data_IF_819397547405
#
_entry.id   IF_819397547405
#
_cell.length_a   1.000
_cell.length_b   1.000
_cell.length_c   1.000
_cell.angle_alpha   90.00
_cell.angle_beta   90.00
_cell.angle_gamma   90.00
#
_symmetry.space_group_name_H-M   'P 1'
#
loop_
_entity.id
_entity.type
_entity.pdbx_description
1 polymer ?
#
# COMPACT_ATOMS: atom_id res chain seq x y z
N UNK A 1 16.29 -4.50 4.05
CA UNK A 1 16.52 -5.61 3.21
C UNK A 1 18.13 -6.34 3.80
N UNK A 2 18.84 -5.88 4.63
CA UNK A 2 19.72 -6.92 5.51
C UNK A 2 19.37 -7.28 6.59
N UNK A 3 18.09 -7.02 6.97
CA UNK A 3 17.17 -8.22 7.77
C UNK A 3 16.73 -9.20 7.38
N UNK A 4 16.34 -9.23 6.50
CA UNK A 4 15.25 -10.56 5.80
C UNK A 4 15.60 -10.46 4.10
N UNK A 5 17.35 -10.25 4.21
CA UNK A 5 17.83 -10.93 2.24
C UNK A 5 17.17 -11.79 1.82
N UNK A 6 16.85 -13.15 1.99
CA UNK A 6 16.11 -14.14 1.50
C UNK A 6 14.53 -13.78 0.61
N UNK A 7 13.94 -13.79 1.53
CA UNK A 7 12.28 -13.13 1.46
C UNK A 7 12.03 -11.94 1.41
N UNK A 8 12.79 -10.99 1.57
CA UNK A 8 11.90 -9.37 2.09
C UNK A 8 11.47 -9.04 3.13
N UNK A 9 10.79 -8.37 3.45
CA UNK A 9 10.50 -7.64 4.59
C UNK A 9 8.42 -7.59 4.07
N UNK A 10 8.27 -8.41 3.26
CA UNK A 10 6.62 -8.17 3.00
C UNK A 10 5.98 -7.14 1.75
N UNK A 11 4.92 -7.10 0.81
CA UNK A 11 4.66 -6.18 0.52
C UNK A 11 3.90 -5.19 1.08
N UNK A 12 3.80 -4.14 0.80
CA UNK A 12 3.44 -2.65 1.31
C UNK A 12 4.02 -2.51 2.55
N UNK A 13 5.23 -3.03 3.32
CA UNK A 13 6.02 -2.77 4.38
C UNK A 13 7.19 -1.85 4.03
N UNK A 14 7.39 -1.18 2.50
CA UNK A 14 8.37 -0.32 2.45
C UNK A 14 8.17 1.26 3.41
N UNK A 15 6.92 1.77 3.68
CA UNK A 15 6.58 3.11 4.39
C UNK A 15 6.99 2.90 6.03
N UNK A 16 6.89 1.64 6.47
CA UNK A 16 7.12 0.99 7.51
C UNK A 16 8.29 1.30 7.85
N UNK A 17 9.16 0.77 7.09
CA UNK A 17 10.93 0.29 7.45
C UNK A 17 11.70 1.35 6.83
N UNK A 18 10.89 2.11 6.14
CA UNK A 18 11.77 3.30 5.44
C UNK A 18 11.83 4.70 6.77
N UNK A 19 10.62 4.36 7.32
CA UNK A 19 10.59 5.61 9.07
C UNK A 19 12.48 5.17 9.33
N UNK A 20 12.27 4.24 9.64
CA UNK A 20 13.50 3.66 10.81
C UNK A 20 14.82 4.46 10.23
N UNK A 21 14.90 4.88 8.68
CA UNK A 21 16.03 5.17 8.48
C UNK A 21 15.63 7.11 7.67
N UNK A 22 14.38 7.08 8.34
CA UNK A 22 13.81 8.18 7.92
C UNK A 22 14.77 9.71 8.78
N UNK A 23 15.49 10.83 8.07
CA UNK A 23 16.40 11.45 8.81
C UNK A 23 15.65 13.01 8.89
N UNK A 24 15.69 13.81 9.63
CA UNK A 24 14.84 15.28 9.48
C UNK A 24 15.87 16.17 8.38
N UNK A 25 16.54 15.70 8.04
CA UNK A 25 17.51 16.77 6.74
C UNK A 25 16.51 16.03 5.36
N UNK A 26 15.91 14.59 5.52
CA UNK A 26 15.20 14.07 4.14
C UNK A 26 13.77 15.06 3.98
N UNK A 27 13.44 15.38 5.52
CA UNK A 27 12.29 15.92 5.42
C UNK A 27 12.17 17.38 4.79
N UNK A 28 13.55 17.99 4.72
CA UNK A 28 14.22 19.58 4.46
C UNK A 28 13.62 19.44 2.92
N UNK A 29 14.49 18.23 2.23
CA UNK A 29 14.11 18.57 0.74
C UNK A 29 12.93 17.83 0.15
N UNK A 30 12.02 17.32 0.95
CA UNK A 30 10.99 16.80 0.66
C UNK A 30 9.77 16.60 1.61
N UNK A 31 8.49 17.44 1.20
CA UNK A 31 7.92 18.41 1.89
C UNK A 31 6.52 17.18 2.20
N UNK A 32 6.64 16.34 1.53
CA UNK A 32 5.59 14.94 2.01
C UNK A 32 6.96 14.29 2.57
N UNK A 33 6.37 13.94 4.13
CA UNK A 33 6.99 13.45 5.14
C UNK A 33 6.66 11.83 4.59
N UNK A 34 5.80 11.24 3.44
CA UNK A 34 5.20 9.71 3.40
C UNK A 34 6.08 9.21 2.06
N UNK A 35 6.93 8.11 2.41
CA UNK A 35 7.48 7.51 1.08
C UNK A 35 6.80 5.99 1.02
N UNK A 36 5.91 6.06 0.11
CA UNK A 36 5.36 4.69 0.26
C UNK A 36 6.21 3.18 -1.01
N UNK A 37 6.66 3.86 -1.70
CA UNK A 37 7.33 3.05 -2.76
C UNK A 37 9.03 3.90 -2.94
N UNK A 38 10.05 2.92 -3.51
CA UNK A 38 11.22 3.40 -3.30
C UNK A 38 10.87 3.93 -5.35
N UNK A 39 10.26 4.30 -6.20
CA UNK A 39 10.33 4.20 -7.16
C UNK A 39 11.30 4.03 -8.02
N UNK A 40 11.51 2.28 -7.97
CA UNK A 40 11.89 1.15 -8.80
C UNK A 40 11.23 -0.10 -8.17
N UNK A 41 11.12 -0.16 -9.45
CA UNK A 41 10.17 -1.86 -9.21
C UNK A 41 11.59 -2.94 -8.85
N UNK A 42 12.50 -3.21 -9.77
CA UNK A 42 13.37 -3.82 -9.08
C UNK A 42 14.02 -3.94 -7.59
N UNK A 43 14.35 -2.52 -7.19
CA UNK A 43 14.22 -2.41 -5.60
C UNK A 43 13.08 -2.59 -4.51
N UNK A 44 11.84 -2.30 -4.95
CA UNK A 44 10.78 -3.24 -4.41
C UNK A 44 10.87 -4.23 -4.58
N UNK A 45 10.95 -4.92 -5.59
CA UNK A 45 10.89 -6.68 -5.29
C UNK A 45 11.67 -7.24 -4.74
N UNK A 46 12.90 -6.30 -4.24
CA UNK A 46 13.95 -6.70 -3.61
C UNK A 46 14.13 -6.83 -2.13
N UNK A 47 13.58 -5.34 -2.02
CA UNK A 47 13.00 -5.44 -0.56
C UNK A 47 11.88 -6.36 0.01
N UNK A 48 10.36 -5.99 -0.91
CA UNK A 48 9.77 -7.02 -0.34
C UNK A 48 9.21 -8.75 -0.59
N UNK A 49 10.17 -8.91 -1.34
CA UNK A 49 10.34 -10.55 -1.81
C UNK A 49 11.76 -10.73 -1.46
N UNK A 50 12.80 -10.31 -1.51
CA UNK A 50 14.08 -10.73 -1.33
C UNK A 50 14.85 -10.96 -2.32
N UNK A 51 15.49 -11.24 -2.70
CA UNK A 51 16.85 -11.78 -3.76
C UNK A 51 15.82 -13.23 -4.39
N UNK A 52 15.28 -13.78 -3.74
CA UNK A 52 14.54 -14.95 -4.03
C UNK A 52 13.51 -14.25 -5.62
N UNK A 53 12.50 -13.61 -4.48
CA UNK A 53 11.24 -12.65 -5.35
C UNK A 53 11.98 -11.79 -6.92
N UNK A 54 13.25 -11.27 -6.64
CA UNK A 54 14.13 -10.74 -7.61
C UNK A 54 14.10 -11.39 -8.28
N UNK A 55 14.52 -12.68 -8.51
CA UNK A 55 15.52 -13.57 -9.62
C UNK A 55 14.91 -14.02 -9.84
N UNK A 56 13.42 -14.31 -9.39
CA UNK A 56 11.91 -15.08 -9.74
C UNK A 56 11.55 -13.84 -10.88
N UNK A 57 11.25 -12.74 -10.28
CA UNK A 57 10.81 -11.52 -11.11
C UNK A 57 11.68 -11.31 -12.29
N UNK A 58 12.63 -11.25 -12.60
CA UNK A 58 14.09 -11.28 -13.65
C UNK A 58 13.76 -12.58 -14.05
N UNK A 59 13.92 -13.54 -13.83
CA UNK A 59 13.80 -14.76 -14.71
C UNK A 59 12.50 -14.60 -16.03
N UNK A 60 11.33 -13.99 -15.21
CA UNK A 60 10.33 -14.19 -16.18
C UNK A 60 10.25 -13.12 -16.98
N UNK A 61 11.03 -11.91 -16.97
CA UNK A 61 11.24 -10.71 -17.67
C UNK A 61 12.01 -10.96 -18.91
N UNK A 62 13.31 -12.09 -18.67
CA UNK A 62 14.56 -12.23 -19.03
C UNK A 62 13.94 -13.27 -20.38
N UNK A 63 13.64 -14.47 -19.86
CA UNK A 63 12.89 -15.37 -20.32
C UNK A 63 11.56 -15.24 -21.78
N UNK A 64 10.72 -13.97 -21.17
CA UNK A 64 9.85 -13.45 -22.24
C UNK A 64 10.64 -12.36 -23.36
N UNK A 65 11.89 -12.02 -22.68
CA UNK A 65 12.51 -11.31 -23.80
C UNK A 65 13.23 -11.71 -24.65
N UNK A 66 13.80 -12.92 -24.06
CA UNK A 66 14.81 -14.28 -25.09
C UNK A 66 13.97 -14.74 -26.23
N UNK A 67 12.36 -15.21 -25.56
CA UNK A 67 11.94 -16.10 -26.40
C UNK A 67 10.90 -15.04 -27.66
N UNK A 68 10.64 -13.76 -26.83
CA UNK A 68 10.26 -12.91 -28.22
C UNK A 68 11.69 -12.87 -29.14
N UNK A 69 12.61 -12.58 -28.55
CA UNK A 69 13.86 -12.79 -29.70
C UNK A 69 14.17 -13.59 -30.47
N UNK A 70 14.10 -15.07 -29.88
CA UNK A 70 14.19 -16.24 -30.57
C UNK A 70 13.27 -16.19 -32.06
N UNK A 71 11.94 -15.98 -31.44
CA UNK A 71 10.51 -16.24 -32.67
C UNK A 71 10.78 -14.78 -33.77
N UNK A 72 11.23 -13.87 -33.49
CA UNK A 72 11.94 -12.71 -34.58
C UNK A 72 12.52 -13.18 -35.64
N UNK A 73 13.23 -14.13 -35.28
CA UNK A 73 14.15 -14.65 -36.15
C UNK A 73 14.05 -16.09 -36.85
N UNK A 74 12.86 -16.76 -35.80
CA UNK A 74 12.35 -18.15 -36.41
C UNK A 74 11.25 -18.42 -37.48
N UNK A 75 10.23 -17.09 -37.15
CA UNK A 75 9.18 -16.66 -38.03
C UNK A 75 9.78 -16.23 -39.61
N UNK A 76 8.83 -16.38 -40.44
CA UNK A 76 8.63 -16.18 -42.35
C UNK A 76 7.81 -15.53 -42.24
N UNK A 77 6.72 -15.34 -41.82
CA UNK A 77 5.44 -14.49 -41.89
C UNK A 77 5.63 -13.02 -41.29
N UNK A 78 5.96 -12.05 -42.52
CA UNK A 78 6.26 -10.59 -41.46
C UNK A 78 5.25 -10.05 -40.30
N UNK A 79 3.41 -10.76 -40.45
CA UNK A 79 2.82 -10.06 -39.72
C UNK A 79 3.33 -10.94 -38.26
N UNK A 80 3.57 -12.11 -38.08
CA UNK A 80 3.75 -12.95 -37.09
C UNK A 80 5.54 -12.43 -36.31
N UNK A 81 6.02 -12.18 -37.42
CA UNK A 81 7.54 -11.47 -36.68
C UNK A 81 7.37 -10.36 -35.88
N UNK A 82 6.49 -9.06 -36.84
CA UNK A 82 6.41 -7.43 -36.05
C UNK A 82 5.25 -7.86 -35.13
N UNK A 83 4.77 -8.87 -34.80
CA UNK A 83 4.31 -9.25 -33.35
C UNK A 83 5.18 -9.83 -32.27
N UNK A 84 6.58 -10.43 -32.57
CA UNK A 84 7.42 -10.40 -31.44
C UNK A 84 8.43 -9.64 -31.46
N UNK A 85 8.10 -8.63 -32.64
CA UNK A 85 9.18 -7.38 -32.29
C UNK A 85 8.40 -6.07 -31.23
N UNK A 86 7.12 -6.37 -31.40
CA UNK A 86 6.13 -5.47 -30.24
C UNK A 86 5.66 -6.74 -29.37
N UNK A 87 5.96 -7.16 -28.70
CA UNK A 87 6.56 -8.06 -27.93
C UNK A 87 7.61 -7.55 -27.11
N UNK A 88 8.99 -7.83 -27.87
CA UNK A 88 10.59 -7.49 -27.49
C UNK A 88 10.48 -6.01 -26.64
N UNK A 89 9.58 -4.86 -27.67
CA UNK A 89 9.50 -3.41 -27.26
C UNK A 89 8.90 -3.40 -26.26
N UNK A 90 7.69 -4.34 -26.08
CA UNK A 90 6.94 -4.10 -24.76
C UNK A 90 7.72 -4.21 -23.60
N UNK A 91 8.27 -5.65 -23.63
CA UNK A 91 9.29 -5.82 -22.15
C UNK A 91 10.24 -4.98 -21.75
N UNK A 92 10.74 -4.52 -23.18
CA UNK A 92 12.16 -3.52 -23.05
C UNK A 92 11.69 -2.02 -21.85
N UNK A 93 10.61 -1.72 -23.06
CA UNK A 93 9.98 -0.67 -22.50
C UNK A 93 9.28 -0.51 -21.06
N UNK A 94 8.85 -1.62 -20.65
CA UNK A 94 8.59 -1.88 -18.91
C UNK A 94 9.73 -2.00 -18.38
N UNK A 95 10.76 -2.75 -19.01
CA UNK A 95 11.67 -2.93 -17.76
C UNK A 95 12.63 -1.65 -17.42
N UNK A 96 12.83 -0.60 -19.12
CA UNK A 96 12.82 0.75 -18.35
C UNK A 96 12.03 1.77 -17.50
N UNK A 97 10.90 1.33 -17.75
CA UNK A 97 9.63 2.13 -16.90
C UNK A 97 10.05 1.68 -15.54
N UNK A 98 10.22 0.02 -15.25
CA UNK A 98 10.61 -0.48 -13.86
C UNK A 98 12.05 0.16 -13.11
N UNK A 99 12.95 1.03 -13.75
CA UNK A 99 13.99 1.43 -13.05
C UNK A 99 13.81 2.96 -12.69
N UNK A 100 12.44 3.36 -13.06
CA UNK A 100 12.02 5.26 -12.42
C UNK A 100 11.02 5.11 -12.05
N UNK A 101 9.79 4.16 -11.77
CA UNK A 101 8.73 4.11 -11.43
C UNK A 101 8.34 2.63 -10.83
N UNK A 102 7.32 2.44 -9.89
CA UNK A 102 6.52 1.30 -9.60
C UNK A 102 5.25 0.64 -10.48
N UNK A 103 5.30 -0.49 -10.22
CA UNK A 103 3.66 -0.97 -11.01
C UNK A 103 2.38 -0.10 -9.95
N UNK A 104 1.67 0.21 -10.91
CA UNK A 104 0.26 -0.07 -10.09
C UNK A 104 -0.10 -1.20 -10.48
N UNK A 105 -1.61 -1.57 -10.17
CA UNK A 105 -2.63 -2.49 -10.68
C UNK A 105 -2.60 -2.43 -11.97
N UNK A 106 -2.84 -1.60 -13.17
CA UNK A 106 -3.08 -1.61 -14.56
C UNK A 106 -1.92 -2.01 -15.39
N UNK A 107 -0.80 -0.99 -14.63
CA UNK A 107 0.55 -1.85 -15.36
C UNK A 107 0.84 -3.16 -15.19
N UNK A 108 0.90 -3.96 -13.81
CA UNK A 108 1.07 -4.94 -13.80
C UNK A 108 -0.24 -6.03 -14.69
N UNK A 109 -1.24 -5.99 -14.68
CA UNK A 109 -2.22 -6.15 -15.35
C UNK A 109 -1.81 -6.37 -17.05
N UNK A 110 -1.39 -4.75 -17.68
CA UNK A 110 -1.07 -5.48 -18.68
C UNK A 110 0.64 -5.78 -18.91
N UNK A 111 1.01 -5.96 -17.97
CA UNK A 111 2.35 -6.94 -17.94
C UNK A 111 2.30 -8.44 -18.30
N UNK A 112 1.00 -8.66 -17.26
CA UNK A 112 0.70 -10.70 -17.40
C UNK A 112 -0.08 -10.49 -18.48
N UNK A 113 -0.85 -9.75 -19.15
CA UNK A 113 -1.54 -10.69 -20.74
C UNK A 113 -0.75 -10.55 -21.67
N UNK A 114 0.60 -9.20 -21.68
CA UNK A 114 1.37 -9.27 -22.77
C UNK A 114 2.20 -11.02 -22.53
N UNK A 115 2.52 -11.35 -21.50
CA UNK A 115 3.31 -12.03 -21.07
C UNK A 115 2.37 -13.39 -21.65
N UNK A 116 1.16 -13.33 -21.14
CA UNK A 116 0.14 -14.41 -21.44
C UNK A 116 0.00 -14.87 -23.22
N UNK A 117 -0.22 -13.48 -23.71
CA UNK A 117 -0.05 -13.20 -25.31
C UNK A 117 1.04 -13.96 -26.17
N UNK A 118 2.17 -13.55 -25.33
CA UNK A 118 3.59 -13.89 -25.97
C UNK A 118 3.50 -15.33 -25.61
N UNK A 119 3.09 -16.07 -24.73
CA UNK A 119 3.32 -17.57 -24.52
C UNK A 119 2.39 -18.22 -25.66
N UNK A 120 1.08 -17.58 -25.84
CA UNK A 120 -0.06 -18.07 -26.60
C UNK A 120 0.36 -18.03 -27.99
N UNK A 121 1.24 -16.99 -28.31
CA UNK A 121 1.71 -17.03 -29.76
C UNK A 121 2.81 -17.47 -30.36
N UNK A 122 3.39 -18.39 -28.87
CA UNK A 122 5.00 -19.18 -29.21
C UNK A 122 4.48 -20.31 -29.74
N UNK A 123 5.18 -20.45 -31.04
CA UNK A 123 4.93 -21.35 -31.26
C UNK A 123 5.47 -23.07 -31.22
N UNK A 124 6.58 -22.79 -30.13
CA UNK A 124 7.65 -24.30 -29.75
C UNK A 124 6.50 -25.10 -29.59
N UNK A 125 6.91 -26.15 -29.80
CA UNK A 125 5.77 -27.57 -29.38
C UNK A 125 6.06 -27.19 -27.54
N UNK A 126 4.91 -26.96 -27.12
CA UNK A 126 4.74 -27.37 -25.73
C UNK A 126 3.70 -28.48 -25.47
N UNK A 127 4.64 -29.35 -24.98
CA UNK A 127 4.24 -30.90 -24.62
C UNK A 127 2.93 -30.70 -24.32
N UNK A 128 2.23 -31.14 -25.29
CA UNK A 128 0.54 -31.14 -24.95
C UNK A 128 0.35 -32.09 -23.76
N UNK A 129 0.58 -31.34 -22.92
CA UNK A 129 -0.16 -32.14 -21.14
C UNK A 129 -1.51 -32.35 -21.25
N UNK A 130 -2.07 -33.46 -21.56
CA UNK A 130 -3.45 -34.53 -21.92
C UNK A 130 -3.93 -34.11 -19.92
N UNK A 131 -3.85 -33.01 -19.64
CA UNK A 131 -4.57 -32.97 -18.02
C UNK A 131 -6.00 -33.49 -17.69
N UNK A 132 -6.16 -34.36 -17.39
CA UNK A 132 -7.18 -35.14 -16.98
C UNK A 132 -8.25 -33.73 -16.76
N UNK A 133 -9.22 -34.01 -17.35
CA UNK A 133 -10.86 -32.69 -17.18
C UNK A 133 -10.84 -32.33 -15.67
N UNK A 134 -11.02 -33.60 -14.94
CA UNK A 134 -11.11 -33.42 -13.76
C UNK A 134 -10.26 -32.90 -12.99
N UNK A 135 -9.10 -33.06 -13.05
CA UNK A 135 -7.79 -32.19 -12.22
C UNK A 135 -7.37 -31.08 -12.25
N UNK A 136 -8.10 -30.14 -13.63
CA UNK A 136 -8.30 -29.21 -14.17
C UNK A 136 -9.07 -28.63 -13.37
N UNK A 137 -10.41 -29.07 -13.51
CA UNK A 137 -11.77 -28.37 -12.69
C UNK A 137 -11.57 -28.43 -11.21
N UNK A 138 -10.80 -29.80 -10.79
CA UNK A 138 -10.29 -29.42 -9.13
C UNK A 138 -9.38 -28.36 -8.95
N UNK A 139 -8.48 -28.13 -9.53
CA UNK A 139 -7.04 -27.28 -9.51
C UNK A 139 -7.90 -25.88 -9.17
N UNK A 140 -9.26 -25.57 -10.41
CA UNK A 140 -9.53 -23.91 -10.56
C UNK A 140 -10.39 -23.62 -9.31
N UNK A 141 -10.79 -24.95 -8.84
CA UNK A 141 -11.73 -24.29 -7.43
C UNK A 141 -10.95 -23.13 -6.51
N UNK A 142 -9.56 -23.73 -5.98
CA UNK A 142 -9.14 -22.62 -4.83
C UNK A 142 -8.66 -21.13 -5.78
N UNK A 143 -8.62 -21.29 -7.04
CA UNK A 143 -8.07 -20.40 -7.80
C UNK A 143 -9.71 -19.20 -8.11
N UNK A 144 -10.61 -20.13 -8.33
CA UNK A 144 -12.31 -19.77 -8.12
C UNK A 144 -12.38 -18.86 -7.03
N UNK A 145 -12.12 -19.60 -5.48
CA UNK A 145 -12.65 -19.34 -4.20
C UNK A 145 -11.45 -18.29 -3.78
N UNK A 146 -10.22 -17.69 -4.22
CA UNK A 146 -9.48 -17.17 -3.98
C UNK A 146 -9.84 -15.72 -5.00
N UNK A 147 -10.29 -15.79 -6.14
CA UNK A 147 -10.74 -14.59 -6.87
C UNK A 147 -12.20 -13.93 -6.05
N UNK A 148 -13.17 -14.82 -6.16
CA UNK A 148 -14.03 -14.50 -5.38
C UNK A 148 -13.93 -13.67 -3.98
N UNK A 149 -13.13 -14.36 -3.18
CA UNK A 149 -12.65 -13.52 -1.76
C UNK A 149 -12.14 -12.07 -2.39
N UNK A 150 -11.58 -12.11 -3.48
CA UNK A 150 -10.84 -10.89 -3.52
C UNK A 150 -11.79 -9.68 -3.88
N UNK A 151 -12.69 -9.92 -4.48
CA UNK A 151 -13.48 -9.37 -5.48
C UNK A 151 -14.98 -8.95 -3.99
N UNK A 152 -15.03 -9.94 -3.17
CA UNK A 152 -15.60 -9.19 -2.07
C UNK A 152 -14.97 -8.57 -0.96
N UNK A 153 -13.82 -8.84 -0.84
CA UNK A 153 -13.08 -7.97 -0.21
C UNK A 153 -13.06 -6.10 -0.71
N UNK A 154 -12.47 -6.47 -2.09
CA UNK A 154 -12.37 -5.10 -2.92
C UNK A 154 -13.58 -4.57 -3.25
N UNK A 155 -14.93 -4.92 -2.79
CA UNK A 155 -16.19 -3.93 -2.59
C UNK A 155 -15.99 -3.19 -1.39
N UNK A 156 -16.04 -4.42 -0.37
CA UNK A 156 -16.00 -3.47 0.83
C UNK A 156 -14.90 -2.53 1.09
N UNK A 157 -13.80 -2.44 0.43
CA UNK A 157 -12.77 -1.57 0.47
C UNK A 157 -13.47 -0.28 -0.54
N UNK A 158 -13.98 -0.43 -1.29
CA UNK A 158 -14.60 0.60 -1.96
C UNK A 158 -15.35 1.32 -1.65
N UNK A 159 -16.27 0.31 -0.50
CA UNK A 159 -17.52 0.94 0.59
C UNK A 159 -16.95 1.67 1.43
N UNK A 160 -15.89 0.76 2.12
CA UNK A 160 -15.20 1.72 2.95
C UNK A 160 -14.74 2.92 2.65
N UNK A 161 -14.08 3.27 1.48
CA UNK A 161 -13.50 4.71 0.98
C UNK A 161 -14.67 5.84 0.78
N UNK A 162 -15.29 5.09 0.39
CA UNK A 162 -16.59 5.93 0.32
C UNK A 162 -16.84 6.55 1.29
N UNK A 163 -17.12 5.66 2.61
CA UNK A 163 -17.85 6.25 3.80
C UNK A 163 -17.06 7.09 4.30
N UNK A 164 -15.33 6.67 4.12
CA UNK A 164 -13.99 7.39 4.46
C UNK A 164 -14.58 9.30 3.89
N UNK A 165 -14.41 9.30 2.53
CA UNK A 165 -14.48 10.34 2.27
C UNK A 165 -15.64 11.09 1.96
N UNK A 166 -16.74 10.53 2.69
CA UNK A 166 -18.03 11.39 3.06
C UNK A 166 -17.88 12.10 4.54
N UNK A 167 -17.46 11.09 5.36
CA UNK A 167 -16.62 11.48 6.25
C UNK A 167 -15.76 12.94 6.63
N UNK A 168 -14.37 12.71 5.36
CA UNK A 168 -14.12 13.98 5.09
C UNK A 168 -14.85 15.01 4.62
N UNK A 169 -15.65 15.03 4.19
CA UNK A 169 -16.69 15.79 3.58
C UNK A 169 -17.35 16.72 4.29
N UNK A 170 -17.89 15.91 5.58
CA UNK A 170 -18.66 16.28 6.67
C UNK A 170 -17.71 17.27 7.65
N UNK A 171 -17.03 17.29 7.60
CA UNK A 171 -15.36 17.23 9.00
C UNK A 171 -15.72 19.02 7.76
N UNK A 172 -15.15 18.90 6.73
CA UNK A 172 -15.08 20.65 6.11
C UNK A 172 -16.40 21.21 6.60
N UNK A 173 -17.89 20.81 6.41
CA UNK A 173 -18.59 21.68 6.64
C UNK A 173 -18.84 21.63 8.15
N UNK A 174 -17.87 21.24 9.09
CA UNK A 174 -18.19 21.31 10.79
C UNK A 174 -18.95 20.29 11.39
N UNK A 175 -19.38 19.34 10.62
CA UNK A 175 -21.05 18.47 11.09
C UNK A 175 -19.94 16.77 11.25
N UNK A 176 -19.53 17.05 12.54
CA UNK A 176 -18.18 16.37 13.34
C UNK A 176 -19.20 14.75 13.75
N UNK A 177 -20.09 15.01 14.27
CA UNK A 177 -20.54 13.98 14.70
C UNK A 177 -21.19 12.86 13.39
N UNK A 178 -21.96 13.44 12.30
CA UNK A 178 -21.77 12.70 11.22
C UNK A 178 -20.38 11.90 10.35
N UNK A 179 -19.83 12.44 11.00
CA UNK A 179 -18.36 12.69 10.33
C UNK A 179 -17.87 11.52 10.78
N UNK A 180 -17.39 11.11 12.00
CA UNK A 180 -17.65 10.38 13.28
C UNK A 180 -18.20 9.06 12.84
N UNK A 181 -19.17 9.04 12.43
CA UNK A 181 -20.06 8.30 12.49
C UNK A 181 -19.77 7.28 10.97
N UNK A 182 -19.94 7.98 9.91
CA UNK A 182 -19.16 7.45 8.19
C UNK A 182 -17.78 6.82 8.76
N UNK A 183 -17.06 7.26 9.77
CA UNK A 183 -15.50 6.81 9.85
C UNK A 183 -15.55 5.69 10.23
N UNK A 184 -16.83 5.32 11.57
CA UNK A 184 -16.55 4.03 12.12
C UNK A 184 -17.57 3.08 11.33
N UNK A 185 -18.22 3.55 10.12
CA UNK A 185 -18.28 2.84 9.32
C UNK A 185 -17.21 2.31 8.38
N UNK A 186 -16.94 2.81 7.96
CA UNK A 186 -15.53 2.89 7.07
C UNK A 186 -14.48 2.05 7.79
N UNK A 187 -14.43 1.86 8.98
CA UNK A 187 -13.36 1.18 10.05
C UNK A 187 -14.23 -0.46 10.26
N UNK A 188 -15.57 -0.23 10.33
CA UNK A 188 -16.24 -1.45 10.26
C UNK A 188 -16.22 -2.23 9.02
N UNK A 189 -16.35 -1.36 7.84
CA UNK A 189 -15.81 -2.61 6.77
C UNK A 189 -15.09 -2.79 6.41
N UNK A 190 -13.88 -2.62 6.69
CA UNK A 190 -11.76 -2.75 6.55
C UNK A 190 -11.32 -2.16 7.75
N UNK A 191 -11.15 -2.66 8.84
CA UNK A 191 -10.75 -3.09 9.63
C UNK A 191 -8.61 -2.65 9.95
N UNK A 192 -8.59 -2.93 8.96
CA UNK A 192 -7.17 -2.93 8.18
C UNK A 192 -6.78 -1.82 8.25
N UNK A 193 -7.35 -0.92 7.50
CA UNK A 193 -6.68 0.51 6.85
C UNK A 193 -6.60 1.34 8.14
N UNK A 194 -5.58 1.37 8.37
CA UNK A 194 -4.89 2.59 9.58
C UNK A 194 -5.21 3.63 9.34
N UNK A 195 -5.33 4.14 8.23
CA UNK A 195 -5.89 5.64 8.15
C UNK A 195 -6.93 5.88 8.22
N UNK A 196 -8.21 5.35 8.40
CA UNK A 196 -9.56 5.20 8.75
C UNK A 196 -9.64 5.61 10.17
N UNK A 197 -8.65 4.95 11.12
CA UNK A 197 -8.60 5.28 12.65
C UNK A 197 -7.60 6.35 13.14
N UNK A 198 -6.71 6.24 12.33
CA UNK A 198 -6.35 7.67 12.90
C UNK A 198 -6.68 9.53 12.17
N UNK A 199 -7.62 9.22 10.73
CA UNK A 199 -8.61 10.21 10.76
C UNK A 199 -10.15 10.15 11.84
N UNK A 200 -10.30 9.29 12.18
CA UNK A 200 -11.42 9.07 13.39
C UNK A 200 -10.70 9.70 14.29
N UNK A 201 -9.74 9.08 14.92
CA UNK A 201 -8.96 9.99 15.90
C UNK A 201 -9.27 11.60 16.16
N UNK A 202 -8.24 12.15 14.80
CA UNK A 202 -8.10 13.47 14.44
C UNK A 202 -9.58 14.07 14.18
N UNK A 203 -10.55 14.04 13.71
CA UNK A 203 -11.83 14.23 13.88
C UNK A 203 -12.49 14.17 14.82
N UNK A 204 -12.33 13.37 16.30
CA UNK A 204 -12.49 13.64 17.72
C UNK A 204 -12.35 14.38 18.25
N UNK A 205 -10.58 14.59 18.27
CA UNK A 205 -9.82 15.66 18.59
C UNK A 205 -10.13 16.77 17.79
N UNK A 206 -10.49 17.15 17.15
CA UNK A 206 -10.78 18.32 16.69
C UNK A 206 -12.44 18.81 17.13
N UNK A 207 -13.23 17.75 17.13
CA UNK A 207 -14.80 18.22 17.67
C UNK A 207 -14.49 19.13 19.31
N UNK A 208 -13.53 18.22 19.67
CA UNK A 208 -13.51 18.30 21.15
C UNK A 208 -12.76 19.89 21.22
N UNK A 209 -11.87 20.06 20.36
CA UNK A 209 -11.36 21.48 20.07
C UNK A 209 -11.78 23.06 19.75
N UNK A 210 -13.18 22.54 18.93
CA UNK A 210 -13.54 22.95 18.29
C UNK A 210 -15.43 23.60 18.98
N UNK A 211 -15.47 22.96 20.24
CA UNK A 211 -16.51 23.13 20.86
C UNK A 211 -16.05 23.39 22.92
N UNK A 212 -15.63 24.72 22.77
CA UNK A 212 -15.50 24.63 24.13
C UNK A 212 -16.63 24.72 25.69
N UNK A 213 -17.83 24.72 25.18
CA UNK A 213 -18.54 24.63 25.77
C UNK A 213 -19.05 23.12 25.72
N UNK A 214 -18.58 22.14 25.63
CA UNK A 214 -18.78 20.87 25.50
C UNK A 214 -18.57 20.08 27.28
N UNK A 215 -19.63 20.01 27.48
CA UNK A 215 -19.56 18.93 29.62
C UNK A 215 -18.46 18.39 29.50
N UNK A 216 -17.56 18.45 30.76
CA UNK A 216 -16.55 17.90 30.75
C UNK A 216 -16.63 16.58 30.29
N UNK A 217 -17.11 16.11 31.38
CA UNK A 217 -17.40 14.67 31.22
C UNK A 217 -17.42 13.78 29.69
N UNK A 218 -17.87 14.56 28.90
CA UNK A 218 -18.14 14.04 27.25
C UNK A 218 -16.79 14.25 26.77
N UNK A 219 -16.42 15.70 26.70
CA UNK A 219 -15.36 16.18 26.57
C UNK A 219 -14.30 14.87 26.66
N UNK A 220 -13.61 14.55 28.08
CA UNK A 220 -12.79 13.22 28.15
C UNK A 220 -13.38 12.26 27.74
N UNK A 221 -14.62 11.78 27.66
CA UNK A 221 -14.78 10.26 27.35
C UNK A 221 -14.47 10.34 25.55
N UNK A 222 -14.63 11.29 25.28
CA UNK A 222 -14.03 11.43 23.69
C UNK A 222 -12.51 11.10 23.41
N UNK A 223 -11.89 12.16 24.11
CA UNK A 223 -10.45 12.57 24.05
C UNK A 223 -10.14 11.29 24.46
N UNK A 224 -10.18 9.92 25.75
CA UNK A 224 -10.10 8.52 25.70
C UNK A 224 -10.39 7.51 24.64
N UNK A 225 -11.11 7.69 24.32
CA UNK A 225 -11.57 7.14 22.96
C UNK A 225 -10.68 7.43 21.78
N UNK A 226 -10.48 8.44 21.48
CA UNK A 226 -9.13 9.54 20.59
C UNK A 226 -8.01 7.96 21.33
N UNK A 227 -7.47 8.84 22.27
CA UNK A 227 -6.13 8.17 22.94
C UNK A 227 -6.15 6.89 22.61
N UNK A 228 -7.07 5.64 22.75
CA UNK A 228 -6.89 4.38 22.81
C UNK A 228 -6.72 3.86 21.47
N UNK A 229 -7.34 4.90 20.36
CA UNK A 229 -7.48 3.93 18.79
C UNK A 229 -6.02 4.48 18.17
N UNK A 230 -5.08 5.91 19.05
CA UNK A 230 -3.77 5.85 18.41
C UNK A 230 -3.11 5.28 19.32
N UNK A 231 -3.12 4.92 20.24
CA UNK A 231 -2.21 4.14 20.97
C UNK A 231 -2.14 2.65 20.74
N UNK A 232 -3.52 1.83 20.27
CA UNK A 232 -2.99 1.04 19.31
C UNK A 232 -2.58 0.74 17.72
N UNK A 233 -3.22 2.20 17.32
CA UNK A 233 -2.27 2.28 15.89
C UNK A 233 -0.47 2.22 16.18
N UNK A 234 -0.22 2.94 17.06
CA UNK A 234 1.51 2.93 17.55
C UNK A 234 2.28 1.65 17.62
N UNK A 235 1.20 0.30 17.89
CA UNK A 235 1.97 -0.97 17.59
C UNK A 235 2.56 -1.32 16.01
N UNK A 236 1.81 -0.94 15.18
CA UNK A 236 1.31 -1.06 14.07
C UNK A 236 2.70 -0.19 12.96
N UNK A 237 3.43 0.40 13.58
CA UNK A 237 4.68 1.07 12.80
C UNK A 237 4.68 2.17 11.98
N UNK A 238 3.12 2.66 11.72
CA UNK A 238 2.60 3.22 10.72
C UNK A 238 2.67 4.39 11.27
N UNK A 239 2.84 5.56 10.75
CA UNK A 239 2.93 7.18 10.97
C UNK A 239 3.33 7.73 12.41
N UNK A 240 4.43 6.91 12.84
CA UNK A 240 4.69 7.17 14.78
C UNK A 240 4.99 8.27 15.11
N UNK A 241 5.53 9.41 13.86
CA UNK A 241 5.87 10.80 14.26
C UNK A 241 4.56 11.38 14.44
N UNK A 242 3.46 11.17 13.15
CA UNK A 242 1.87 11.59 13.20
C UNK A 242 1.18 11.23 14.35
N UNK A 243 1.49 10.03 14.07
CA UNK A 243 0.97 9.13 15.88
C UNK A 243 0.82 9.76 17.09
N UNK A 244 2.43 9.31 16.92
CA UNK A 244 2.65 10.67 18.31
C UNK A 244 2.19 12.11 18.63
N UNK A 245 2.83 12.77 17.48
CA UNK A 245 1.99 14.15 17.77
C UNK A 245 0.71 14.46 18.02
N UNK A 246 -0.27 13.38 17.13
CA UNK A 246 -1.27 13.41 17.34
C UNK A 246 -2.19 13.36 19.41
N UNK A 247 -1.61 11.98 19.76
CA UNK A 247 -1.57 11.35 20.84
C UNK A 247 -0.76 12.52 21.76
N UNK A 248 0.03 13.54 21.69
CA UNK A 248 0.49 14.23 22.89
C UNK A 248 0.10 15.61 22.84
N UNK A 249 -0.97 16.18 21.76
CA UNK A 249 -1.76 17.24 22.02
C UNK A 249 -3.15 16.43 22.55
N UNK A 250 -3.63 15.19 22.69
CA UNK A 250 -4.62 14.83 23.20
C UNK A 250 -4.68 14.51 24.63
N UNK A 251 -2.96 14.14 24.94
CA UNK A 251 -2.95 14.04 26.73
C UNK A 251 -2.66 15.31 26.67
N UNK A 252 -2.36 16.67 26.07
CA UNK A 252 -2.33 17.80 26.68
C UNK A 252 -3.55 18.14 26.93
N UNK A 253 -4.57 18.36 26.26
CA UNK A 253 -6.03 18.31 26.66
C UNK A 253 -6.52 17.69 27.42
N UNK A 254 -6.05 16.12 27.34
CA UNK A 254 -6.51 15.44 29.09
C UNK A 254 -5.92 15.75 30.51
N UNK A 255 -4.93 16.84 30.32
CA UNK A 255 -4.38 17.12 31.39
C UNK A 255 -2.99 16.89 31.39
N UNK A 256 -2.68 15.71 30.84
CA UNK A 256 -1.66 14.38 30.93
C UNK A 256 -0.03 15.30 30.32
N UNK A 257 0.20 16.49 30.94
CA UNK A 257 1.10 16.92 30.29
C UNK A 257 2.84 16.44 30.15
N UNK A 258 2.83 15.60 31.26
CA UNK A 258 4.43 15.05 31.33
C UNK A 258 4.52 14.14 30.57
N UNK A 259 3.23 13.04 29.60
CA UNK A 259 3.54 12.02 28.76
C UNK A 259 3.07 12.84 27.42
N UNK A 260 2.32 14.16 27.50
CA UNK A 260 2.96 14.34 26.28
C UNK A 260 3.69 15.18 25.45
N UNK A 261 4.65 16.07 26.44
CA UNK A 261 5.94 15.99 26.33
C UNK A 261 7.03 15.31 26.41
N UNK A 262 6.52 13.88 26.87
CA UNK A 262 7.78 12.35 26.49
C UNK A 262 7.65 12.48 24.90
N UNK A 263 6.35 12.67 24.63
CA UNK A 263 5.95 11.99 23.35
C UNK A 263 6.68 12.88 22.35
N UNK A 264 6.08 14.38 22.40
CA UNK A 264 7.04 15.61 21.74
C UNK A 264 8.77 15.36 21.43
N UNK A 265 9.13 15.00 22.54
CA UNK A 265 10.69 15.14 23.29
C UNK A 265 10.79 14.03 22.13
N UNK A 266 10.18 12.56 21.91
CA UNK A 266 10.46 11.24 20.85
C UNK A 266 10.44 12.24 19.49
N UNK A 267 9.38 12.97 19.03
CA UNK A 267 8.89 13.41 17.79
C UNK A 267 10.39 13.94 17.38
N UNK A 268 10.95 15.28 18.31
CA UNK A 268 11.82 16.05 18.13
C UNK A 268 13.21 15.13 17.96
N UNK A 269 13.27 13.93 18.67
CA UNK A 269 14.49 13.44 18.35
C UNK A 269 14.83 13.01 17.20
N UNK A 270 13.64 12.40 16.73
CA UNK A 270 13.53 11.69 15.28
C UNK A 270 13.66 12.54 13.94
N UNK A 271 12.90 13.99 14.28
CA UNK A 271 12.29 14.77 13.57
C UNK A 271 12.74 16.22 13.99
N UNK A 272 13.72 17.02 14.12
CA UNK A 272 14.11 17.93 15.02
C UNK A 272 12.89 19.36 14.31
N UNK A 273 12.71 19.21 13.15
CA UNK A 273 11.98 20.53 12.33
C UNK A 273 10.58 20.20 12.18
N UNK A 274 9.69 19.55 13.38
CA UNK A 274 8.42 18.93 13.17
C UNK A 274 8.31 20.67 14.77
N UNK A 275 8.24 21.32 14.17
CA UNK A 275 7.60 22.67 15.37
C UNK A 275 6.25 22.96 14.75
N UNK A 276 5.12 22.02 14.99
CA UNK A 276 4.13 22.44 15.11
C UNK A 276 3.44 22.89 16.54
#
# INVERSE_FOLDING_TARGET
FYKYPLFGTGIALFSSAFEEFYSGRLRLLERSGYFDHPHNNFLYMLYSMGIIGLIAYLSIIVQSFRRSIINIFRQVDPAEKILFISFAAFIAGYSVYGLTNFDDVSILLYFFVFIAALKAADTEKTKEYNADSKIIAVAAIPVILACSFNIYSSINDMKADRFFKQGNNLIKQGKFAEAVYNMNTAIALNDYYTDYKYALANTVYRQVFSHETMPKETRMNLLNQAAGQVEGLMYSHYFINELSALLSLIYYEMGREQEAKALELKVLEKDPVNIT
#
